data_IF_621145068551
#
_entry.id   IF_621145068551
#
_cell.length_a   1.000
_cell.length_b   1.000
_cell.length_c   1.000
_cell.angle_alpha   90.00
_cell.angle_beta   90.00
_cell.angle_gamma   90.00
#
_symmetry.space_group_name_H-M   'P 1'
#
loop_
_entity.id
_entity.type
_entity.pdbx_description
1 polymer ?
#
# COMPACT_ATOMS: atom_id res chain seq x y z
N UNK A 1 30.09 53.48 30.47
CA UNK A 1 29.77 52.20 29.85
C UNK A 1 28.93 51.71 30.81
N UNK A 2 27.75 51.73 30.75
CA UNK A 2 26.21 51.19 31.36
C UNK A 2 26.33 49.82 31.79
N UNK A 3 26.38 49.23 32.88
CA UNK A 3 26.28 48.45 33.71
C UNK A 3 24.60 47.36 33.59
N UNK A 4 23.88 48.02 32.74
CA UNK A 4 22.47 47.91 32.39
C UNK A 4 22.93 47.00 30.98
N UNK A 5 23.93 47.26 30.19
CA UNK A 5 23.93 46.58 28.55
C UNK A 5 24.72 45.19 28.81
N UNK A 6 25.06 44.85 29.74
CA UNK A 6 25.86 43.46 30.47
C UNK A 6 24.56 42.47 30.95
N UNK A 7 24.07 43.17 31.42
CA UNK A 7 22.69 42.13 32.23
C UNK A 7 21.48 41.48 30.83
N UNK A 8 21.40 42.57 30.11
CA UNK A 8 20.62 42.19 28.75
C UNK A 8 21.03 41.08 27.68
N UNK A 9 22.64 41.11 27.36
CA UNK A 9 23.38 40.47 26.62
C UNK A 9 23.52 39.11 27.49
N UNK A 10 23.51 38.56 28.67
CA UNK A 10 23.42 37.38 29.56
C UNK A 10 22.36 36.59 29.36
N UNK A 11 21.37 37.38 29.61
CA UNK A 11 19.97 36.69 30.08
C UNK A 11 19.62 36.09 28.53
N UNK A 12 19.69 36.72 27.46
CA UNK A 12 19.45 36.35 25.89
C UNK A 12 20.25 35.47 25.50
N UNK A 13 21.11 34.85 25.37
CA UNK A 13 22.30 33.94 25.94
C UNK A 13 21.93 32.33 26.45
N UNK A 14 21.40 32.80 27.87
CA UNK A 14 21.55 31.88 28.47
C UNK A 14 19.93 31.45 28.16
N UNK A 15 19.05 32.06 27.49
CA UNK A 15 17.48 31.66 26.95
C UNK A 15 17.94 30.92 25.33
N UNK A 16 18.94 31.17 24.32
CA UNK A 16 19.48 30.74 23.37
C UNK A 16 19.35 29.57 23.42
N UNK A 17 20.74 29.39 24.32
CA UNK A 17 21.26 28.17 24.48
C UNK A 17 20.00 26.93 25.29
N UNK A 18 19.23 27.30 26.31
CA UNK A 18 18.15 26.49 26.63
C UNK A 18 17.32 25.75 25.61
N UNK A 19 17.08 26.86 24.86
CA UNK A 19 15.80 26.39 23.83
C UNK A 19 16.57 25.55 23.14
N UNK A 20 18.20 26.20 22.01
CA UNK A 20 18.47 25.12 21.33
C UNK A 20 19.29 23.45 22.47
N UNK A 21 19.51 23.39 23.82
CA UNK A 21 19.20 22.39 24.45
C UNK A 21 18.11 21.92 24.34
N UNK A 22 16.64 22.26 24.50
CA UNK A 22 15.58 21.65 24.36
C UNK A 22 14.97 21.14 23.29
N UNK A 23 15.24 21.88 22.10
CA UNK A 23 14.88 21.58 20.95
C UNK A 23 15.93 20.58 20.49
N UNK A 24 17.02 20.34 20.83
CA UNK A 24 18.05 18.79 20.54
C UNK A 24 17.33 17.88 21.73
N UNK A 25 17.00 18.29 22.79
CA UNK A 25 16.38 16.96 23.21
C UNK A 25 15.23 16.58 22.96
N UNK A 26 14.16 17.66 22.10
CA UNK A 26 13.09 17.21 21.65
C UNK A 26 13.18 16.19 20.53
N UNK A 27 14.40 16.85 19.79
CA UNK A 27 14.91 15.88 18.41
C UNK A 27 15.43 14.85 18.78
N UNK A 28 16.37 14.44 19.81
CA UNK A 28 16.86 13.01 20.76
C UNK A 28 16.17 12.02 20.95
N UNK A 29 15.14 12.26 20.98
CA UNK A 29 13.82 11.59 21.90
C UNK A 29 12.71 10.91 21.32
N UNK A 30 13.37 10.54 20.11
CA UNK A 30 12.59 9.50 19.25
C UNK A 30 13.32 8.49 18.40
N UNK A 31 15.02 7.88 19.27
CA UNK A 31 15.51 7.00 18.76
C UNK A 31 15.59 5.29 19.12
N UNK A 32 13.87 5.23 18.80
CA UNK A 32 13.84 3.77 19.02
C UNK A 32 13.80 3.21 17.80
N UNK A 33 14.36 3.92 16.61
CA UNK A 33 14.14 3.05 15.16
C UNK A 33 15.24 2.00 15.54
N UNK A 34 14.13 0.80 16.08
CA UNK A 34 14.81 -0.58 16.26
C UNK A 34 14.69 -0.91 14.14
N UNK A 35 15.54 -0.58 13.41
CA UNK A 35 15.20 -1.00 12.44
C UNK A 35 15.85 -2.66 12.26
N UNK A 36 14.64 -3.55 12.40
CA UNK A 36 14.48 -4.99 12.14
C UNK A 36 15.50 -5.17 11.01
N UNK A 37 15.79 -5.63 10.66
CA UNK A 37 17.33 -5.91 9.04
C UNK A 37 16.36 -7.06 8.62
N UNK A 38 16.25 -7.75 9.29
CA UNK A 38 16.06 -9.10 9.12
C UNK A 38 14.57 -10.00 9.48
N UNK A 39 13.92 -10.48 8.57
CA UNK A 39 12.22 -10.40 9.10
C UNK A 39 12.80 -12.11 9.21
N UNK A 40 11.93 -12.15 10.72
CA UNK A 40 12.15 -13.43 11.62
C UNK A 40 11.21 -14.66 11.24
N UNK A 41 11.97 -15.30 10.81
CA UNK A 41 11.05 -17.26 10.65
C UNK A 41 11.05 -17.88 12.39
N UNK A 42 9.37 -17.93 12.49
CA UNK A 42 9.14 -18.37 13.73
C UNK A 42 8.79 -19.65 13.61
N UNK A 43 8.39 -20.43 14.47
CA UNK A 43 7.45 -21.32 14.13
C UNK A 43 5.90 -21.09 14.19
N UNK A 44 4.91 -21.63 13.62
CA UNK A 44 3.54 -21.59 13.63
C UNK A 44 2.82 -21.49 15.17
N UNK A 45 2.34 -20.57 15.30
CA UNK A 45 1.21 -19.98 16.25
C UNK A 45 0.97 -21.27 17.49
N UNK A 46 0.43 -22.90 16.75
CA UNK A 46 0.52 -23.57 17.86
C UNK A 46 1.01 -25.14 16.87
N UNK A 47 2.39 -24.95 17.34
CA UNK A 47 3.18 -26.13 16.48
C UNK A 47 2.76 -27.63 16.98
N UNK A 48 2.43 -27.86 18.01
CA UNK A 48 2.05 -29.27 18.19
C UNK A 48 0.56 -29.32 18.03
N UNK A 49 -0.36 -28.85 17.59
CA UNK A 49 -1.49 -29.56 16.97
C UNK A 49 -1.69 -29.59 15.97
N UNK A 50 -2.47 -30.74 16.07
CA UNK A 50 -2.44 -31.61 15.39
C UNK A 50 -4.16 -32.16 14.41
N UNK A 51 -4.69 -32.64 13.45
CA UNK A 51 -6.27 -32.63 13.67
C UNK A 51 -6.50 -34.10 14.48
N UNK A 52 -7.99 -34.14 14.84
CA UNK A 52 -9.05 -32.90 14.96
C UNK A 52 -9.23 -32.69 15.74
N UNK A 53 -8.24 -31.97 16.83
CA UNK A 53 -7.79 -31.41 17.82
C UNK A 53 -8.50 -29.90 17.56
N UNK A 54 -9.37 -29.23 18.81
CA UNK A 54 -10.06 -28.18 18.27
C UNK A 54 -9.02 -26.90 18.69
N UNK A 55 -9.29 -25.76 17.70
CA UNK A 55 -8.58 -24.72 18.00
C UNK A 55 -9.30 -23.47 18.87
N UNK A 56 -9.40 -23.19 20.10
CA UNK A 56 -10.32 -21.87 20.58
C UNK A 56 -9.64 -20.42 20.05
N UNK A 57 -11.16 -20.08 19.70
CA UNK A 57 -10.56 -18.85 19.32
C UNK A 57 -9.93 -17.65 20.72
N UNK A 58 -9.24 -16.78 19.99
CA UNK A 58 -8.44 -15.94 21.17
C UNK A 58 -9.61 -15.08 21.38
N UNK A 59 -10.90 -15.45 21.56
CA UNK A 59 -12.19 -14.54 22.41
C UNK A 59 -12.86 -15.31 22.69
N UNK A 60 -13.68 -14.69 24.16
CA UNK A 60 -14.59 -15.39 24.59
C UNK A 60 -15.92 -15.89 23.89
N UNK A 61 -16.61 -16.98 23.51
CA UNK A 61 -17.32 -17.13 21.96
C UNK A 61 -19.26 -16.82 22.69
N UNK A 62 -18.86 -16.52 24.28
CA UNK A 62 -20.28 -16.41 25.03
C UNK A 62 -20.33 -14.85 24.55
N UNK A 63 -19.16 -14.02 24.72
CA UNK A 63 -19.31 -12.48 24.23
C UNK A 63 -20.34 -11.81 23.56
N UNK A 64 -20.81 -12.79 23.08
CA UNK A 64 -21.62 -12.13 21.88
C UNK A 64 -21.03 -11.82 20.14
N UNK A 65 -21.97 -11.15 19.53
CA UNK A 65 -21.61 -10.59 17.75
C UNK A 65 -21.92 -9.73 17.55
N UNK A 66 -20.82 -8.18 17.06
CA UNK A 66 -21.50 -7.35 16.11
C UNK A 66 -22.04 -7.71 14.64
N UNK A 67 -23.54 -7.47 14.98
CA UNK A 67 -23.57 -8.38 13.58
C UNK A 67 -24.41 -6.84 12.99
N UNK A 68 -23.93 -6.98 11.61
CA UNK A 68 -23.94 -5.26 11.02
C UNK A 68 -24.77 -5.84 9.29
N UNK A 69 -25.73 -5.18 9.07
CA UNK A 69 -26.26 -6.00 7.78
C UNK A 69 -26.47 -4.84 7.02
N UNK A 70 -25.31 -4.98 5.07
CA UNK A 70 -24.89 -3.79 4.77
C UNK A 70 -25.85 -3.24 3.87
N UNK A 71 -26.98 -3.84 3.49
CA UNK A 71 -28.25 -4.03 2.79
C UNK A 71 -28.72 -2.36 3.35
N UNK A 72 -28.71 -2.29 4.72
CA UNK A 72 -29.20 -1.07 5.36
C UNK A 72 -28.38 -0.48 6.18
N UNK A 73 -27.32 -0.71 6.07
CA UNK A 73 -25.97 0.07 7.01
C UNK A 73 -25.39 1.26 5.79
N UNK A 74 -25.23 2.83 5.93
CA UNK A 74 -24.81 3.57 5.69
C UNK A 74 -23.29 3.60 5.01
N UNK A 75 -22.80 3.82 4.05
CA UNK A 75 -20.98 3.19 3.74
C UNK A 75 -19.97 3.91 4.48
N UNK A 76 -20.34 4.91 4.58
CA UNK A 76 -19.16 5.66 5.62
C UNK A 76 -19.21 4.98 6.78
N UNK A 77 -19.99 4.79 7.47
CA UNK A 77 -19.95 3.18 8.71
C UNK A 77 -19.26 2.21 8.11
N UNK A 78 -19.56 1.85 6.93
CA UNK A 78 -19.06 0.43 6.23
C UNK A 78 -17.85 0.77 6.52
N UNK A 79 -17.44 1.80 5.27
CA UNK A 79 -15.72 2.27 5.16
C UNK A 79 -14.91 1.49 6.30
N UNK A 80 -14.91 2.10 7.59
CA UNK A 80 -13.85 1.56 8.67
C UNK A 80 -13.67 -0.01 8.98
N UNK A 81 -15.24 -0.85 8.46
CA UNK A 81 -15.44 -1.56 9.02
C UNK A 81 -14.78 -2.82 7.97
N UNK A 82 -14.93 -2.24 6.74
CA UNK A 82 -14.45 -3.06 5.49
C UNK A 82 -12.78 -3.19 5.36
N UNK A 83 -12.18 -1.98 5.39
CA UNK A 83 -10.58 -1.56 5.60
C UNK A 83 -9.84 -1.83 6.61
N UNK A 84 -10.55 -2.20 7.61
CA UNK A 84 -10.08 -2.33 9.58
C UNK A 84 -10.28 -4.14 9.39
N UNK A 85 -11.08 -5.01 8.46
CA UNK A 85 -11.36 -6.14 8.67
C UNK A 85 -10.61 -7.24 7.68
N UNK A 86 -10.68 -6.68 6.28
CA UNK A 86 -9.70 -7.41 5.52
C UNK A 86 -8.13 -6.74 5.36
N UNK A 87 -7.42 -7.11 5.84
CA UNK A 87 -6.04 -7.20 6.23
C UNK A 87 -5.14 -8.40 6.79
N UNK A 88 -3.71 -8.35 6.44
CA UNK A 88 -2.96 -6.79 5.39
C UNK A 88 -3.40 -7.02 3.66
N UNK A 89 -3.60 -5.68 3.19
CA UNK A 89 -4.14 -5.31 2.02
C UNK A 89 -2.49 -5.12 1.39
N UNK A 90 -2.17 -6.15 0.34
CA UNK A 90 -0.80 -5.91 -0.68
C UNK A 90 -1.99 -4.42 -1.27
N UNK A 91 -0.66 -3.74 -1.47
CA UNK A 91 -1.11 -2.09 -2.68
C UNK A 91 -0.51 -2.03 -3.95
N UNK A 92 -1.17 -1.79 -5.22
CA UNK A 92 -0.96 -2.04 -6.60
C UNK A 92 -0.87 -0.11 -6.65
N UNK A 93 0.57 0.13 -6.87
CA UNK A 93 0.82 1.36 -7.13
C UNK A 93 1.09 1.59 -8.72
N UNK A 94 -0.25 2.03 -8.99
CA UNK A 94 -0.44 1.90 -10.08
C UNK A 94 0.34 3.24 -11.29
N UNK A 95 1.08 2.89 -11.98
CA UNK A 95 1.21 3.65 -13.15
C UNK A 95 0.48 3.43 -14.40
N UNK A 96 -0.26 4.63 -14.94
CA UNK A 96 -0.91 4.74 -15.91
C UNK A 96 -0.89 5.79 -16.89
N UNK A 97 -1.46 6.01 -18.42
CA UNK A 97 -1.51 7.46 -19.00
C UNK A 97 -2.40 7.34 -19.86
N UNK A 98 -3.07 8.66 -19.90
CA UNK A 98 -4.05 8.78 -20.55
C UNK A 98 -4.10 9.17 -22.08
N UNK A 99 -4.96 9.38 -23.07
CA UNK A 99 -4.67 9.49 -24.24
C UNK A 99 -4.31 10.44 -24.99
N UNK A 100 -4.01 11.94 -24.26
CA UNK A 100 -3.47 12.70 -24.31
C UNK A 100 -1.95 12.91 -23.83
N UNK A 101 -1.56 11.50 -23.05
CA UNK A 101 -0.14 11.75 -23.45
C UNK A 101 0.10 11.45 -21.07
N UNK A 102 -1.36 12.13 -20.48
CA UNK A 102 -1.19 12.65 -19.32
C UNK A 102 -1.05 11.42 -18.06
N UNK A 103 0.43 11.37 -17.78
CA UNK A 103 0.57 10.64 -16.31
C UNK A 103 0.14 10.65 -15.52
N UNK A 104 -0.13 9.36 -14.79
CA UNK A 104 -0.81 9.41 -13.30
C UNK A 104 0.14 8.54 -12.39
N UNK A 105 0.45 8.89 -11.12
CA UNK A 105 0.70 7.70 -10.27
C UNK A 105 0.12 7.39 -9.15
N UNK A 106 -0.62 6.45 -8.66
CA UNK A 106 -1.06 5.92 -7.49
C UNK A 106 -1.38 5.00 -6.70
N UNK A 107 -1.27 4.68 -5.46
CA UNK A 107 -1.69 3.90 -4.86
C UNK A 107 -3.21 3.24 -4.22
N UNK A 108 -3.25 1.58 -5.03
CA UNK A 108 -5.03 1.47 -4.34
C UNK A 108 -4.68 -0.35 -4.18
N UNK A 109 -5.50 0.06 -2.47
CA UNK A 109 -4.85 -1.48 -1.72
C UNK A 109 -6.19 -2.32 -2.03
N UNK A 110 -7.73 -2.17 -2.65
CA UNK A 110 -8.49 -3.28 -2.84
C UNK A 110 -7.77 -3.66 -4.47
N UNK A 111 -6.65 -4.55 -4.12
CA UNK A 111 -5.96 -5.46 -5.11
C UNK A 111 -5.31 -6.66 -4.44
N UNK A 112 -5.07 -7.79 -5.50
CA UNK A 112 -5.25 -9.01 -5.16
C UNK A 112 -5.12 -9.77 -6.61
N UNK A 113 -4.22 -11.03 -6.39
CA UNK A 113 -4.05 -12.02 -7.53
C UNK A 113 -5.11 -12.81 -8.55
N UNK A 114 -5.82 -12.85 -9.01
CA UNK A 114 -7.12 -13.90 -9.55
C UNK A 114 -6.77 -15.23 -10.03
N UNK A 115 -5.35 -15.30 -10.67
CA UNK A 115 -5.14 -16.52 -11.60
C UNK A 115 -3.80 -16.29 -11.83
N UNK A 116 -3.37 -17.75 -12.40
CA UNK A 116 -1.56 -17.63 -12.76
C UNK A 116 -1.88 -18.11 -14.38
N UNK A 117 -3.12 -18.40 -14.78
CA UNK A 117 -3.04 -19.47 -16.27
C UNK A 117 -4.38 -19.03 -17.02
N UNK A 118 -4.50 -17.72 -17.77
CA UNK A 118 -3.93 -16.54 -17.88
C UNK A 118 -3.08 -16.23 -16.18
N UNK A 119 -1.84 -15.31 -15.77
CA UNK A 119 -1.48 -14.32 -14.78
C UNK A 119 -2.50 -13.17 -15.01
N UNK A 120 -3.48 -13.20 -13.77
CA UNK A 120 -4.74 -12.05 -13.55
C UNK A 120 -4.43 -11.59 -12.80
N UNK A 121 -4.87 -9.91 -12.49
CA UNK A 121 -4.81 -9.56 -11.27
C UNK A 121 -5.99 -8.31 -10.93
N UNK A 122 -6.70 -8.53 -9.92
CA UNK A 122 -7.86 -7.46 -9.82
C UNK A 122 -7.78 -6.22 -9.10
N UNK A 123 -7.87 -5.09 -9.43
CA UNK A 123 -7.91 -3.63 -8.89
C UNK A 123 -9.35 -3.19 -8.52
N UNK A 124 -9.80 -2.81 -7.68
CA UNK A 124 -10.68 -2.65 -7.10
C UNK A 124 -10.92 -0.46 -6.87
N UNK A 125 -11.40 0.43 -7.81
CA UNK A 125 -11.65 1.37 -7.90
C UNK A 125 -13.00 2.35 -7.75
N UNK A 126 -12.59 2.48 -5.96
CA UNK A 126 -13.73 3.70 -5.45
C UNK A 126 -14.28 4.54 -6.28
N UNK A 127 -15.32 5.29 -6.38
CA UNK A 127 -16.11 6.66 -7.10
C UNK A 127 -15.05 7.60 -5.41
N UNK A 128 -15.28 8.55 -6.35
CA UNK A 128 -13.91 9.93 -5.72
C UNK A 128 -15.00 10.82 -5.96
N UNK A 129 -15.03 11.67 -5.26
CA UNK A 129 -15.79 13.69 -5.29
C UNK A 129 -14.66 14.26 -5.42
N UNK A 130 -13.68 14.10 -5.53
CA UNK A 130 -12.57 15.05 -5.82
C UNK A 130 -12.36 15.54 -7.43
N UNK A 131 -13.26 14.87 -8.80
CA UNK A 131 -13.74 14.76 -9.57
C UNK A 131 -15.18 14.85 -10.36
N UNK A 132 -15.55 15.73 -10.99
CA UNK A 132 -17.40 15.86 -11.49
C UNK A 132 -17.54 14.88 -11.90
N UNK A 133 -16.89 13.58 -12.69
CA UNK A 133 -17.41 12.65 -13.44
C UNK A 133 -17.50 11.28 -12.19
N UNK A 134 -16.89 11.62 -11.11
CA UNK A 134 -16.49 10.21 -10.15
C UNK A 134 -15.55 9.51 -10.00
N UNK A 135 -14.51 9.68 -11.03
CA UNK A 135 -13.70 8.47 -11.27
C UNK A 135 -12.42 9.00 -10.69
N UNK A 136 -10.97 8.10 -10.25
CA UNK A 136 -10.06 8.73 -10.32
C UNK A 136 -9.41 8.02 -12.14
N UNK A 137 -8.28 9.37 -11.90
CA UNK A 137 -7.70 9.51 -12.74
C UNK A 137 -6.99 8.24 -13.53
N UNK A 138 -6.47 7.83 -12.96
CA UNK A 138 -6.00 5.99 -13.39
C UNK A 138 -6.92 5.46 -13.78
N UNK A 139 -7.79 5.21 -13.13
CA UNK A 139 -9.24 4.17 -13.79
C UNK A 139 -9.93 4.99 -15.47
N UNK A 140 -9.79 6.20 -15.15
CA UNK A 140 -10.09 6.87 -16.50
C UNK A 140 -8.91 6.48 -17.76
N UNK A 141 -7.66 6.72 -17.31
CA UNK A 141 -6.46 6.10 -17.84
C UNK A 141 -6.75 4.61 -18.25
N UNK A 142 -7.07 3.70 -17.59
CA UNK A 142 -7.26 2.28 -17.98
C UNK A 142 -8.27 2.23 -18.81
N UNK A 143 -9.01 2.72 -18.69
CA UNK A 143 -10.10 2.82 -19.48
C UNK A 143 -10.30 2.85 -20.78
N UNK A 144 -9.40 4.51 -20.78
CA UNK A 144 -9.15 4.89 -22.29
C UNK A 144 -8.40 3.88 -22.85
N UNK A 145 -7.00 3.88 -22.62
CA UNK A 145 -5.97 3.07 -23.27
C UNK A 145 -5.56 1.59 -23.29
N UNK A 146 -6.26 0.76 -21.88
CA UNK A 146 -6.50 -0.61 -21.70
C UNK A 146 -4.43 -0.28 -21.35
N UNK A 147 -3.98 0.37 -21.08
CA UNK A 147 -2.83 -0.58 -20.38
C UNK A 147 -2.65 0.13 -18.59
N UNK A 148 -1.77 -0.31 -18.04
CA UNK A 148 -1.38 -0.09 -16.82
C UNK A 148 -0.31 -1.01 -16.59
N UNK A 149 0.94 -0.35 -15.11
CA UNK A 149 1.59 -1.04 -14.51
C UNK A 149 1.39 -0.99 -13.29
N UNK A 150 1.24 -2.38 -12.70
CA UNK A 150 1.09 -2.51 -11.06
C UNK A 150 2.69 -2.48 -10.69
N UNK A 151 3.23 -1.42 -9.86
CA UNK A 151 4.61 -1.60 -8.90
C UNK A 151 4.58 -2.11 -7.44
N UNK A 152 5.11 -2.63 -7.08
CA UNK A 152 4.92 -3.55 -5.58
C UNK A 152 5.93 -2.58 -4.69
N UNK A 153 5.26 -1.93 -3.69
CA UNK A 153 5.75 -1.03 -3.17
C UNK A 153 6.69 -1.31 -1.46
N UNK A 154 7.58 -0.86 -1.75
CA UNK A 154 8.96 -1.86 -0.57
C UNK A 154 9.39 -0.39 0.45
N UNK A 155 9.56 -0.97 1.55
CA UNK A 155 9.49 -0.27 3.05
C UNK A 155 10.17 1.11 2.14
N UNK A 156 11.46 0.26 1.39
CA UNK A 156 12.63 1.83 1.29
C UNK A 156 12.25 3.08 0.32
N UNK A 157 11.05 3.26 0.03
CA UNK A 157 10.17 4.14 -0.91
C UNK A 157 8.55 4.25 -0.70
N UNK A 158 8.49 3.93 0.53
CA UNK A 158 6.50 4.23 1.35
C UNK A 158 6.53 5.31 1.07
N UNK A 159 7.44 6.39 1.65
CA UNK A 159 7.04 7.34 1.74
C UNK A 159 6.77 8.52 0.57
N UNK A 160 7.35 8.57 -0.50
CA UNK A 160 7.43 8.65 -1.47
C UNK A 160 6.24 7.70 -2.51
N UNK A 161 6.10 6.70 -2.39
CA UNK A 161 4.48 5.93 -2.75
C UNK A 161 3.57 6.50 -1.98
N UNK A 162 3.56 7.20 -1.06
CA UNK A 162 2.35 7.62 0.28
C UNK A 162 1.99 9.21 -0.53
N UNK A 163 3.29 9.63 -1.00
CA UNK A 163 3.18 11.22 -1.03
C UNK A 163 2.11 11.24 -2.80
N UNK A 164 2.03 10.23 -3.06
CA UNK A 164 0.98 9.89 -4.59
C UNK A 164 -0.26 9.38 -4.04
N UNK A 165 -0.77 9.68 -2.83
CA UNK A 165 -1.77 9.26 -2.81
C UNK A 165 -2.51 11.50 -2.65
N UNK A 166 -1.55 12.40 -2.31
CA UNK A 166 -2.30 13.45 -2.28
C UNK A 166 -2.91 13.87 -3.56
N UNK A 167 -3.96 14.77 -3.18
CA UNK A 167 -5.04 15.11 -3.88
C UNK A 167 -5.06 16.52 -4.90
N UNK A 168 -3.86 16.01 -5.72
CA UNK A 168 -3.67 16.63 -6.75
C UNK A 168 -4.05 16.92 -7.92
N UNK A 169 -4.05 17.98 -8.58
CA UNK A 169 -5.01 18.62 -9.92
C UNK A 169 -4.89 17.35 -11.10
N UNK A 170 -5.67 17.84 -11.61
CA UNK A 170 -5.66 16.60 -12.84
C UNK A 170 -4.13 16.87 -13.85
N UNK A 171 -3.73 15.78 -13.77
CA UNK A 171 -2.56 16.24 -15.00
C UNK A 171 -1.40 16.20 -14.50
N UNK A 172 -1.23 16.79 -13.10
CA UNK A 172 -0.09 16.80 -12.09
C UNK A 172 0.96 15.52 -12.42
N UNK A 173 2.31 15.63 -12.18
CA UNK A 173 2.69 14.36 -12.59
C UNK A 173 3.13 13.70 -11.07
N UNK A 174 2.64 12.88 -10.26
CA UNK A 174 2.85 12.33 -9.30
C UNK A 174 4.15 11.67 -9.02
N UNK A 175 5.07 11.39 -10.41
CA UNK A 175 6.22 10.72 -10.29
C UNK A 175 7.28 11.80 -10.15
N UNK A 176 7.08 12.65 -10.69
CA UNK A 176 7.99 14.22 -10.85
C UNK A 176 7.85 14.76 -9.10
N UNK A 177 6.88 14.86 -8.96
CA UNK A 177 6.25 15.45 -7.47
C UNK A 177 6.67 14.41 -6.21
N UNK A 178 6.87 13.13 -6.21
CA UNK A 178 7.54 12.25 -5.33
C UNK A 178 8.87 11.64 -5.29
N UNK A 179 9.64 12.44 -6.34
CA UNK A 179 10.80 12.14 -6.64
C UNK A 179 11.04 10.81 -7.42
N UNK A 180 10.17 10.15 -7.76
CA UNK A 180 10.42 8.54 -8.00
C UNK A 180 10.72 8.94 -9.59
N UNK A 181 11.46 7.74 -10.28
CA UNK A 181 12.03 7.33 -11.70
C UNK A 181 11.07 7.12 -12.58
N UNK A 182 10.77 7.10 -13.95
CA UNK A 182 10.58 6.60 -14.65
C UNK A 182 11.40 5.81 -15.06
N UNK A 183 10.60 4.58 -15.62
CA UNK A 183 11.45 3.39 -16.32
C UNK A 183 10.57 3.33 -17.23
N UNK A 184 10.98 2.83 -18.47
CA UNK A 184 10.01 2.36 -19.95
C UNK A 184 9.75 1.10 -19.56
N UNK A 185 8.67 1.15 -19.86
CA UNK A 185 8.39 -0.40 -19.80
C UNK A 185 8.37 -1.39 -21.52
N UNK A 186 8.05 -2.58 -21.41
CA UNK A 186 8.32 -3.62 -22.74
C UNK A 186 7.52 -4.04 -23.44
N UNK A 187 6.16 -3.88 -22.99
CA UNK A 187 4.70 -4.41 -23.31
C UNK A 187 3.50 -3.69 -23.38
N UNK A 188 3.47 -2.52 -22.68
CA UNK A 188 2.77 -1.67 -22.60
C UNK A 188 3.63 -0.09 -22.22
N UNK A 189 1.98 1.01 -22.54
CA UNK A 189 3.28 2.31 -22.66
C UNK A 189 3.35 3.07 -21.57
N UNK A 190 2.58 3.05 -20.19
CA UNK A 190 3.11 3.50 -18.92
C UNK A 190 4.05 2.91 -18.49
N UNK A 191 5.00 3.82 -17.75
CA UNK A 191 6.13 3.89 -17.34
C UNK A 191 6.33 3.04 -15.87
N UNK A 192 7.08 2.05 -15.65
CA UNK A 192 6.89 1.23 -14.80
C UNK A 192 7.95 2.28 -13.68
N UNK A 193 7.91 2.29 -12.51
CA UNK A 193 8.81 2.78 -10.67
C UNK A 193 10.31 2.43 -11.19
N UNK A 194 11.07 2.67 -11.34
CA UNK A 194 12.47 2.25 -11.35
C UNK A 194 13.19 1.81 -9.76
N UNK A 195 12.42 2.40 -8.55
CA UNK A 195 12.60 2.07 -6.91
C UNK A 195 11.85 0.84 -6.75
N UNK A 196 10.68 0.67 -7.44
CA UNK A 196 10.21 -1.01 -7.21
C UNK A 196 11.02 -1.89 -7.67
N UNK A 197 11.67 -3.04 -6.86
CA UNK A 197 11.70 -4.38 -7.26
C UNK A 197 11.03 -5.62 -8.13
N UNK A 198 9.68 -5.63 -8.10
CA UNK A 198 8.42 -6.13 -8.31
C UNK A 198 7.76 -5.08 -9.43
N UNK A 199 7.41 -5.49 -10.83
CA UNK A 199 6.59 -4.73 -11.21
C UNK A 199 6.23 -5.87 -12.43
N UNK A 200 4.84 -4.88 -12.49
CA UNK A 200 3.80 -5.81 -13.55
C UNK A 200 3.16 -5.12 -14.31
N UNK A 201 3.63 -5.36 -15.95
CA UNK A 201 2.90 -5.22 -16.96
C UNK A 201 1.66 -5.14 -17.28
N UNK A 202 0.35 -4.82 -17.38
CA UNK A 202 -0.81 -5.50 -17.58
C UNK A 202 -1.47 -4.78 -18.83
N UNK A 203 -2.31 -5.23 -19.00
CA UNK A 203 -3.71 -5.09 -20.06
C UNK A 203 -4.96 -5.22 -19.35
N UNK A 204 -5.98 -4.65 -19.85
CA UNK A 204 -7.26 -4.76 -19.37
C UNK A 204 -7.98 -5.79 -20.21
N UNK A 205 -8.29 -7.09 -19.10
CA UNK A 205 -9.19 -8.35 -19.70
C UNK A 205 -10.65 -7.74 -19.22
N UNK A 206 -11.22 -7.70 -18.22
CA UNK A 206 -12.24 -7.77 -17.99
C UNK A 206 -12.86 -6.10 -16.71
N UNK A 207 -13.67 -5.46 -16.98
CA UNK A 207 -14.52 -4.14 -16.13
C UNK A 207 -15.84 -4.77 -15.72
N UNK A 208 -15.81 -4.07 -14.53
CA UNK A 208 -17.30 -4.51 -13.90
C UNK A 208 -17.43 -3.56 -13.18
N UNK A 209 -18.74 -2.66 -13.35
CA UNK A 209 -19.07 -1.61 -12.18
C UNK A 209 -20.35 -2.21 -11.48
N UNK A 210 -19.53 -1.98 -10.21
CA UNK A 210 -21.03 -2.03 -8.65
C UNK A 210 -21.68 -0.80 -8.98
N UNK A 211 -22.36 -0.54 -9.01
CA UNK A 211 -23.51 0.74 -7.76
C UNK A 211 -23.81 0.42 -6.92
N UNK A 212 -23.81 1.29 -5.74
CA UNK A 212 -25.07 0.86 -4.67
C UNK A 212 -25.83 2.66 -4.62
N UNK A 213 -27.07 2.58 -4.19
CA UNK A 213 -27.81 3.36 -3.83
C UNK A 213 -28.67 3.23 -2.66
N UNK A 214 -27.71 2.97 -1.32
CA UNK A 214 -27.85 2.80 -0.38
C UNK A 214 -27.93 3.88 1.03
N UNK A 215 -29.03 3.74 1.38
CA UNK A 215 -29.20 4.84 2.47
C UNK A 215 -28.48 6.10 2.10
N UNK A 216 -29.52 6.64 0.93
CA UNK A 216 -29.62 8.16 0.40
C UNK A 216 -28.04 8.24 -0.56
N UNK A 217 -27.49 7.63 -0.40
CA UNK A 217 -25.53 7.81 -0.70
C UNK A 217 -25.86 6.59 -1.95
N UNK A 218 -25.71 7.66 -3.23
CA UNK A 218 -24.83 7.25 -4.63
C UNK A 218 -23.64 6.98 -4.57
N UNK A 219 -22.86 5.21 -4.70
CA UNK A 219 -21.97 5.44 -4.45
C UNK A 219 -21.54 4.16 -5.68
N UNK A 220 -20.26 3.75 -5.98
CA UNK A 220 -19.66 2.88 -6.83
C UNK A 220 -18.55 2.74 -6.73
N UNK A 221 -17.94 1.37 -7.03
CA UNK A 221 -16.81 0.95 -7.66
C UNK A 221 -16.54 0.41 -8.95
N UNK A 222 -15.56 0.71 -9.56
CA UNK A 222 -15.33 -0.15 -10.98
C UNK A 222 -13.72 -1.60 -10.47
N UNK A 223 -14.37 -2.39 -10.34
CA UNK A 223 -13.59 -4.00 -10.74
C UNK A 223 -12.65 -3.86 -12.09
N UNK A 224 -11.48 -3.56 -12.25
CA UNK A 224 -10.61 -4.10 -13.46
C UNK A 224 -9.82 -5.36 -13.43
N UNK A 225 -9.71 -6.60 -14.15
CA UNK A 225 -9.35 -7.61 -14.37
C UNK A 225 -7.88 -7.09 -14.84
N UNK A 226 -6.91 -7.09 -14.86
CA UNK A 226 -5.61 -6.85 -15.99
C UNK A 226 -4.88 -8.19 -16.05
N UNK A 227 -4.70 -8.76 -17.13
CA UNK A 227 -3.96 -10.02 -17.56
C UNK A 227 -2.55 -9.28 -17.17
N UNK A 228 -1.37 -10.08 -16.60
CA UNK A 228 0.22 -9.76 -16.79
C UNK A 228 0.83 -10.18 -17.68
N UNK A 229 1.19 -9.41 -18.85
CA UNK A 229 1.44 -9.35 -19.92
C UNK A 229 3.14 -9.78 -19.93
N UNK A 230 3.74 -8.83 -19.34
CA UNK A 230 5.62 -8.58 -18.64
C UNK A 230 5.56 -8.72 -17.01
N UNK A 231 6.33 -9.96 -16.68
CA UNK A 231 6.85 -9.76 -15.08
C UNK A 231 8.16 -9.71 -14.99
N UNK A 232 8.54 -8.41 -13.95
CA UNK A 232 10.11 -7.78 -13.48
C UNK A 232 10.06 -8.30 -12.29
N UNK A 233 11.25 -8.90 -12.25
CA UNK A 233 11.38 -9.13 -11.13
C UNK A 233 12.94 -8.76 -10.94
N UNK A 234 13.91 -7.82 -10.00
CA UNK A 234 14.87 -7.39 -10.32
C UNK A 234 16.09 -8.27 -9.63
N UNK A 235 16.64 -8.93 -9.75
CA UNK A 235 18.10 -10.25 -9.48
C UNK A 235 18.60 -10.11 -7.89
N UNK A 236 18.39 -8.68 -7.62
CA UNK A 236 18.89 -8.06 -5.98
C UNK A 236 17.45 -8.78 -4.95
N UNK A 237 16.39 -8.89 -5.48
CA UNK A 237 15.08 -9.75 -4.72
C UNK A 237 15.11 -11.32 -5.19
N UNK A 238 15.48 -11.38 -6.37
CA UNK A 238 15.65 -12.65 -7.11
C UNK A 238 15.69 -14.07 -6.07
N UNK A 239 15.14 -14.81 -6.14
CA UNK A 239 15.18 -16.53 -5.44
C UNK A 239 15.00 -17.35 -5.96
N UNK A 240 15.17 -18.37 -5.43
CA UNK A 240 15.23 -19.65 -6.04
C UNK A 240 13.80 -20.66 -4.86
N UNK A 241 12.91 -21.36 -5.56
CA UNK A 241 12.02 -21.99 -4.78
C UNK A 241 13.00 -23.67 -4.63
N UNK A 242 12.57 -24.23 -3.53
CA UNK A 242 13.24 -26.05 -3.55
C UNK A 242 13.24 -26.53 -4.88
N UNK A 243 12.25 -26.48 -5.76
CA UNK A 243 12.47 -27.04 -7.14
C UNK A 243 13.22 -26.11 -7.80
N UNK A 244 13.65 -24.82 -7.83
CA UNK A 244 14.72 -24.07 -8.77
C UNK A 244 13.44 -23.28 -9.37
N UNK A 245 12.37 -22.85 -8.87
CA UNK A 245 12.04 -22.08 -10.03
C UNK A 245 12.07 -20.83 -9.29
N UNK A 246 12.18 -19.46 -10.08
CA UNK A 246 12.21 -18.22 -9.85
C UNK A 246 10.95 -18.21 -8.74
N UNK A 247 11.62 -17.43 -7.85
CA UNK A 247 10.38 -16.83 -6.59
C UNK A 247 11.04 -15.08 -5.93
N UNK A 248 10.20 -14.93 -5.76
CA UNK A 248 10.70 -13.25 -4.80
C UNK A 248 11.12 -13.64 -3.68
N UNK A 249 12.39 -13.09 -3.32
CA UNK A 249 12.74 -13.23 -1.72
C UNK A 249 11.87 -12.27 -1.04
N UNK A 250 11.10 -12.68 -0.15
CA UNK A 250 10.38 -11.56 0.74
C UNK A 250 11.02 -10.10 1.63
N UNK A 251 12.18 -11.67 2.30
CA UNK A 251 13.10 -10.53 2.88
C UNK A 251 14.17 -10.10 2.50
N UNK A 252 14.13 -9.63 1.37
CA UNK A 252 14.94 -8.95 0.46
C UNK A 252 13.83 -7.75 -0.46
N UNK A 253 12.52 -8.24 -0.57
CA UNK A 253 11.50 -6.99 -1.03
C UNK A 253 11.45 -6.59 -0.27
N UNK A 254 10.97 -6.26 0.78
CA UNK A 254 10.60 -5.90 2.46
C UNK A 254 8.93 -5.05 1.40
N UNK A 255 8.30 -5.92 1.67
CA UNK A 255 6.88 -5.03 0.80
C UNK A 255 5.95 -4.78 1.99
N UNK A 256 5.30 -3.71 1.65
CA UNK A 256 4.66 -2.61 2.29
C UNK A 256 2.74 -3.07 1.97
N UNK A 257 1.91 -3.59 3.18
CA UNK A 257 1.04 -3.63 3.23
C UNK A 257 0.18 -2.77 3.60
N UNK A 258 -1.56 -2.48 3.14
CA UNK A 258 -1.75 -1.29 3.79
C UNK A 258 -2.98 -2.03 5.36
N UNK A 259 -3.04 -1.26 6.17
CA UNK A 259 -3.95 -1.66 7.22
C UNK A 259 -5.14 -1.33 7.71
N UNK A 260 -5.84 -1.15 8.48
CA UNK A 260 -7.55 0.23 8.37
C UNK A 260 -6.70 1.71 8.99
N UNK A 261 -7.27 2.05 8.64
CA UNK A 261 -6.93 3.92 8.40
C UNK A 261 -5.76 4.24 7.43
N UNK A 262 -4.94 4.84 8.07
CA UNK A 262 -3.26 5.55 8.22
C UNK A 262 -1.94 4.49 8.13
N UNK A 263 -2.39 3.40 8.91
CA UNK A 263 -1.84 2.47 9.37
C UNK A 263 -0.87 1.60 7.96
N UNK A 264 0.10 1.04 8.25
CA UNK A 264 0.62 0.52 7.10
C UNK A 264 1.52 -1.04 8.00
N UNK A 265 1.90 -2.02 7.14
CA UNK A 265 2.14 -3.24 7.75
C UNK A 265 3.16 -3.57 7.06
N UNK A 266 4.26 -3.71 7.95
CA UNK A 266 5.67 -4.91 7.77
C UNK A 266 5.68 -5.98 7.76
N UNK A 267 6.28 -6.97 7.02
CA UNK A 267 6.41 -7.86 7.22
C UNK A 267 7.23 -8.69 7.89
N UNK A 268 7.62 -8.54 9.08
CA UNK A 268 8.93 -8.87 9.87
C UNK A 268 8.56 -9.93 10.54
N UNK A 269 7.67 -10.61 10.78
CA UNK A 269 7.80 -12.34 11.38
C UNK A 269 6.93 -13.12 10.52
N UNK A 270 7.38 -14.63 10.32
CA UNK A 270 6.92 -15.14 9.09
C UNK A 270 6.93 -16.86 9.68
N UNK A 271 6.44 -17.77 8.97
CA UNK A 271 6.59 -19.24 9.37
C UNK A 271 5.71 -20.03 8.02
N UNK A 272 6.79 -21.08 7.88
CA UNK A 272 6.47 -21.85 6.94
C UNK A 272 5.36 -22.74 7.62
N UNK A 273 4.44 -23.41 7.12
CA UNK A 273 3.44 -24.45 7.27
C UNK A 273 2.71 -25.19 5.87
N UNK A 274 3.82 -26.14 6.04
CA UNK A 274 3.71 -27.23 4.88
C UNK A 274 1.94 -27.48 4.69
N UNK A 275 1.38 -26.99 3.28
CA UNK A 275 0.18 -27.92 3.03
C UNK A 275 0.07 -29.30 3.23
N UNK A 276 -0.72 -29.84 4.01
CA UNK A 276 -1.75 -31.41 4.62
C UNK A 276 -0.77 -32.15 3.44
N UNK A 277 -0.34 -33.20 2.94
CA UNK A 277 -0.58 -34.36 2.47
C UNK A 277 -2.03 -35.26 2.24
N UNK A 278 -2.43 -35.46 1.45
CA UNK A 278 -4.02 -36.27 1.49
C UNK A 278 -4.05 -37.00 2.57
#
# INVERSE_FOLDING_TARGET
MDRNQLLFASVGAITALAVEKLVNLLFFRNKNTHHITDILRTQAPHPTWTPPQPQPPPYDPASGWHSIDPSSTPSDVLYPLVISSVVPRPIAFISSIGEDGTQNLAPYSYFNVVGHAPPLVAIGFCSTKLRDHGKKDSLCNILATKEFVVNIISEWFVEAANHCCGNFPYGADEMSLSGLTPLPSQKVTPPRVAESAVQLECIVRHVYNASSSIGGTTGGSTVVIGEVVMWHVAEGVAGKSPSGKLVVDIQKLKPISRLGGNTYGRTNDIFDLPRPDR
#
